data_IF_345660410708
#
_entry.id   IF_345660410708
#
_cell.length_a   1.000
_cell.length_b   1.000
_cell.length_c   1.000
_cell.angle_alpha   90.00
_cell.angle_beta   90.00
_cell.angle_gamma   90.00
#
_symmetry.space_group_name_H-M   'P 1'
#
loop_
_entity.id
_entity.type
_entity.pdbx_description
1 polymer ?
#
# COMPACT_ATOMS: atom_id res chain seq x y z
N UNK A 1 -87.65 -19.16 -5.50
CA UNK A 1 -86.24 -18.54 -6.19
C UNK A 1 -84.99 -18.91 -5.19
N UNK A 2 -84.01 -19.97 -5.67
CA UNK A 2 -82.98 -19.95 -5.04
C UNK A 2 -82.14 -20.35 -6.23
N UNK A 3 -80.82 -18.40 -5.94
CA UNK A 3 -80.07 -18.16 -6.45
C UNK A 3 -78.41 -18.72 -6.53
N UNK A 4 -77.85 -19.84 -7.13
CA UNK A 4 -76.91 -20.21 -6.98
C UNK A 4 -75.52 -19.49 -7.44
N UNK A 5 -75.11 -18.64 -6.71
CA UNK A 5 -73.74 -18.34 -6.77
C UNK A 5 -72.23 -19.47 -6.88
N UNK A 6 -72.07 -19.09 -7.93
CA UNK A 6 -70.83 -19.93 -8.53
C UNK A 6 -69.74 -19.31 -8.47
N UNK A 7 -68.35 -19.59 -7.48
CA UNK A 7 -67.27 -18.91 -7.17
C UNK A 7 -66.05 -19.74 -8.22
N UNK A 8 -65.52 -18.91 -9.25
CA UNK A 8 -64.38 -19.25 -9.98
C UNK A 8 -63.23 -19.48 -9.13
N UNK A 9 -62.89 -20.43 -9.22
CA UNK A 9 -61.62 -20.33 -8.07
C UNK A 9 -60.22 -19.86 -9.66
N UNK A 10 -59.57 -18.79 -9.26
CA UNK A 10 -58.40 -18.80 -10.74
C UNK A 10 -57.43 -19.55 -9.82
N UNK A 11 -56.93 -20.69 -10.24
CA UNK A 11 -55.39 -20.69 -9.60
C UNK A 11 -54.02 -20.29 -10.38
N UNK A 12 -53.26 -19.34 -9.54
CA UNK A 12 -52.27 -18.73 -9.83
C UNK A 12 -51.38 -19.82 -9.99
N UNK A 13 -50.71 -20.27 -10.77
CA UNK A 13 -49.36 -20.92 -11.46
C UNK A 13 -48.09 -20.08 -11.43
N UNK A 14 -47.35 -19.93 -9.90
CA UNK A 14 -46.21 -19.58 -10.04
C UNK A 14 -45.38 -20.45 -10.82
N UNK A 15 -45.20 -19.52 -11.77
CA UNK A 15 -43.85 -20.44 -12.43
C UNK A 15 -42.50 -19.69 -11.61
N UNK A 16 -41.55 -20.75 -10.94
CA UNK A 16 -40.45 -20.74 -10.39
C UNK A 16 -39.40 -20.30 -11.72
N UNK A 17 -38.84 -19.39 -11.45
CA UNK A 17 -37.64 -18.93 -12.59
C UNK A 17 -36.51 -19.87 -12.07
N UNK A 18 -36.10 -20.76 -12.94
CA UNK A 18 -34.66 -21.23 -13.34
C UNK A 18 -33.31 -20.37 -12.06
N UNK A 19 -33.35 -21.49 -11.10
CA UNK A 19 -32.46 -21.17 -10.22
C UNK A 19 -30.87 -21.18 -11.04
N UNK A 20 -30.47 -19.31 -10.93
CA UNK A 20 -29.23 -19.06 -11.93
C UNK A 20 -28.10 -20.00 -10.90
N UNK A 21 -27.06 -21.12 -11.19
CA UNK A 21 -26.20 -21.61 -11.36
C UNK A 21 -25.09 -20.41 -10.75
N UNK A 22 -24.76 -20.65 -9.42
CA UNK A 22 -23.75 -19.89 -8.51
C UNK A 22 -22.65 -19.35 -9.83
N UNK A 23 -21.89 -18.13 -9.60
CA UNK A 23 -21.21 -17.41 -10.47
C UNK A 23 -20.15 -18.54 -10.56
N UNK A 24 -19.52 -18.92 -11.42
CA UNK A 24 -17.89 -19.58 -11.43
C UNK A 24 -16.68 -18.91 -10.49
N UNK A 25 -16.34 -19.52 -9.70
CA UNK A 25 -15.39 -18.96 -9.21
C UNK A 25 -13.84 -18.95 -9.79
N UNK A 26 -13.42 -18.07 -9.86
CA UNK A 26 -12.21 -17.71 -11.35
C UNK A 26 -11.42 -18.51 -11.21
N UNK A 27 -10.25 -18.83 -12.16
CA UNK A 27 -9.75 -19.77 -11.99
C UNK A 27 -8.09 -19.72 -11.39
N UNK A 28 -8.04 -20.06 -10.24
CA UNK A 28 -6.43 -19.90 -9.70
C UNK A 28 -5.41 -19.44 -10.53
N UNK A 29 -4.45 -18.31 -9.94
CA UNK A 29 -3.16 -17.61 -10.77
C UNK A 29 -2.20 -18.83 -10.46
N UNK A 30 -1.74 -19.23 -11.93
CA UNK A 30 -0.14 -19.62 -11.59
C UNK A 30 1.16 -18.38 -11.65
N UNK A 31 2.13 -18.95 -11.20
CA UNK A 31 3.30 -17.94 -11.82
C UNK A 31 3.60 -17.06 -12.62
N UNK A 32 3.70 -15.53 -12.44
CA UNK A 32 3.88 -15.29 -13.72
C UNK A 32 3.20 -13.37 -13.25
N UNK A 33 2.80 -13.07 -14.47
CA UNK A 33 2.00 -11.74 -13.93
C UNK A 33 0.71 -11.61 -14.77
N UNK A 34 -0.25 -11.12 -13.96
CA UNK A 34 -1.69 -11.30 -14.41
C UNK A 34 -1.94 -9.78 -13.74
N UNK A 35 -3.23 -9.27 -15.10
CA UNK A 35 -3.75 -8.43 -14.71
C UNK A 35 -5.38 -8.30 -14.30
N UNK A 36 -5.94 -7.69 -13.49
CA UNK A 36 -6.98 -8.31 -12.79
C UNK A 36 -7.71 -6.69 -13.00
N UNK A 37 -9.33 -6.69 -12.77
CA UNK A 37 -9.83 -5.55 -13.03
C UNK A 37 -11.45 -5.66 -11.98
N UNK A 38 -11.58 -4.74 -11.22
CA UNK A 38 -12.43 -4.33 -10.20
C UNK A 38 -13.42 -2.85 -10.69
N UNK A 39 -14.50 -3.19 -10.35
CA UNK A 39 -16.01 -2.19 -10.79
C UNK A 39 -16.07 -1.81 -9.50
N UNK A 40 -16.19 -0.16 -8.91
CA UNK A 40 -16.07 0.61 -8.14
C UNK A 40 -16.54 2.08 -8.19
N UNK A 41 -18.08 2.13 -7.42
CA UNK A 41 -18.37 3.28 -7.51
C UNK A 41 -19.32 3.99 -9.61
N UNK A 42 -19.01 2.74 -10.08
CA UNK A 42 -18.89 3.15 -11.69
C UNK A 42 -17.95 3.36 -12.16
N UNK A 43 -16.91 3.43 -11.52
CA UNK A 43 -15.02 3.45 -12.17
C UNK A 43 -14.72 1.79 -12.34
N UNK A 44 -14.09 1.54 -13.15
CA UNK A 44 -13.32 0.38 -13.99
C UNK A 44 -11.74 0.90 -12.85
N UNK A 45 -11.27 0.10 -12.24
CA UNK A 45 -9.89 0.41 -11.21
C UNK A 45 -9.37 -1.16 -11.64
N UNK A 46 -8.07 -1.04 -12.05
CA UNK A 46 -7.08 -2.44 -12.39
C UNK A 46 -5.91 -2.19 -11.28
N UNK A 47 -5.37 -3.93 -10.94
CA UNK A 47 -4.01 -3.57 -10.39
C UNK A 47 -3.45 -5.06 -11.26
N UNK A 48 -2.49 -4.62 -11.30
CA UNK A 48 -1.39 -6.34 -11.77
C UNK A 48 -0.75 -6.83 -10.75
N UNK A 49 -0.97 -8.65 -10.67
CA UNK A 49 -0.46 -9.54 -9.95
C UNK A 49 0.81 -10.26 -10.56
N UNK A 50 2.11 -10.05 -9.76
CA UNK A 50 3.04 -11.06 -10.17
C UNK A 50 3.04 -11.87 -9.15
N UNK A 51 2.86 -13.27 -9.17
CA UNK A 51 2.71 -14.46 -8.96
C UNK A 51 4.52 -15.28 -9.04
N UNK A 52 5.03 -16.01 -7.52
CA UNK A 52 6.24 -15.69 -7.77
C UNK A 52 6.53 -17.05 -8.20
N UNK A 53 8.05 -17.38 -8.76
CA UNK A 53 7.73 -18.79 -9.46
C UNK A 53 7.75 -19.98 -8.67
N UNK A 54 8.12 -19.88 -7.67
CA UNK A 54 8.08 -21.12 -6.55
C UNK A 54 6.96 -21.27 -5.98
N UNK A 55 5.71 -20.34 -6.25
CA UNK A 55 4.49 -20.28 -5.51
C UNK A 55 3.78 -21.82 -5.47
N UNK A 56 3.15 -21.73 -4.39
CA UNK A 56 2.37 -23.45 -4.01
C UNK A 56 1.02 -22.84 -4.01
N UNK A 57 0.15 -22.94 -4.68
CA UNK A 57 -1.51 -22.69 -4.25
C UNK A 57 -1.92 -23.52 -2.93
N UNK A 58 -1.18 -24.67 -2.37
CA UNK A 58 -1.32 -24.95 -0.98
C UNK A 58 -1.37 -24.56 0.09
N UNK A 59 -0.32 -23.65 -0.40
CA UNK A 59 0.65 -22.81 0.74
C UNK A 59 0.61 -21.12 0.91
N UNK A 60 -0.13 -20.78 2.20
CA UNK A 60 -0.61 -19.05 2.57
C UNK A 60 0.78 -18.60 2.08
N UNK A 61 0.45 -17.19 1.32
CA UNK A 61 1.61 -16.64 0.86
C UNK A 61 1.86 -15.36 0.94
N UNK A 62 2.51 -14.24 1.83
CA UNK A 62 2.69 -13.00 1.91
C UNK A 62 2.74 -12.33 0.95
N UNK A 63 1.42 -11.32 0.98
CA UNK A 63 1.22 -10.24 -0.20
C UNK A 63 2.09 -8.88 0.31
N UNK A 64 2.74 -8.13 -0.80
CA UNK A 64 3.05 -6.97 -0.68
C UNK A 64 2.12 -6.14 -1.80
N UNK A 65 1.53 -5.07 -1.14
CA UNK A 65 0.82 -4.06 -2.13
C UNK A 65 1.97 -3.36 -2.39
N UNK A 66 2.33 -2.62 -3.93
CA UNK A 66 3.17 -1.74 -3.97
C UNK A 66 2.49 -0.38 -4.65
N UNK A 67 2.37 0.58 -4.02
CA UNK A 67 1.50 1.79 -4.12
C UNK A 67 2.65 2.89 -5.22
N UNK A 68 2.07 3.01 -6.58
CA UNK A 68 2.71 4.16 -7.31
C UNK A 68 2.81 5.79 -6.81
N UNK A 69 3.49 6.57 -7.02
CA UNK A 69 3.74 7.45 -6.59
C UNK A 69 2.94 8.89 -8.03
N UNK A 70 2.67 9.31 -7.75
CA UNK A 70 1.77 10.64 -8.33
C UNK A 70 2.18 10.80 -9.61
N UNK A 71 1.38 10.96 -10.66
CA UNK A 71 1.34 10.84 -11.56
C UNK A 71 2.11 9.42 -12.95
N UNK A 72 1.75 8.19 -11.96
CA UNK A 72 2.60 7.12 -12.37
C UNK A 72 1.20 6.11 -12.36
N UNK A 73 1.77 4.74 -12.70
CA UNK A 73 0.32 4.09 -12.76
C UNK A 73 1.31 2.53 -12.18
N UNK A 74 0.28 1.08 -11.74
CA UNK A 74 0.84 0.06 -11.62
C UNK A 74 1.75 -0.57 -12.20
N UNK A 75 1.82 -0.72 -13.90
CA UNK A 75 2.62 -1.02 -14.55
C UNK A 75 4.66 -0.25 -14.41
N UNK A 76 4.17 1.14 -14.43
CA UNK A 76 5.35 1.94 -14.26
C UNK A 76 6.22 1.84 -12.83
N UNK A 77 5.58 1.29 -11.54
CA UNK A 77 5.47 0.74 -10.21
C UNK A 77 6.71 -0.22 -10.65
N UNK A 78 6.05 -1.31 -11.07
CA UNK A 78 6.90 -2.61 -11.20
C UNK A 78 8.14 -2.45 -12.03
N UNK A 79 8.18 -1.47 -12.79
CA UNK A 79 9.74 -0.78 -12.82
C UNK A 79 10.56 -0.26 -12.37
N UNK A 80 10.11 0.95 -12.00
CA UNK A 80 10.84 1.80 -10.83
C UNK A 80 11.19 0.92 -9.88
N UNK A 81 10.10 0.21 -8.74
CA UNK A 81 10.61 -0.41 -7.60
C UNK A 81 11.60 -1.68 -8.07
N UNK A 82 11.14 -2.42 -9.20
CA UNK A 82 11.99 -3.77 -9.50
C UNK A 82 11.50 -4.40 -8.27
N UNK A 83 10.24 -4.73 -7.08
CA UNK A 83 10.19 -5.60 -6.83
C UNK A 83 9.66 -7.36 -7.13
N UNK A 84 9.32 -6.91 -8.40
CA UNK A 84 8.79 -8.33 -9.07
C UNK A 84 10.31 -9.34 -8.62
N UNK A 85 11.48 -8.64 -8.87
CA UNK A 85 12.83 -9.60 -8.93
C UNK A 85 12.54 -10.15 -7.25
N UNK A 86 12.21 -8.48 -6.66
CA UNK A 86 12.69 -9.57 -4.84
C UNK A 86 11.06 -10.85 -4.72
N UNK A 87 10.28 -10.80 -5.37
CA UNK A 87 9.07 -11.37 -5.01
C UNK A 87 9.91 -13.01 -5.44
N UNK A 88 9.81 -12.82 -6.93
CA UNK A 88 10.92 -14.48 -7.34
C UNK A 88 12.06 -14.64 -6.21
N UNK A 89 12.57 -14.24 -5.74
CA UNK A 89 13.82 -14.54 -4.76
C UNK A 89 12.86 -14.97 -3.14
N UNK A 90 11.77 -14.06 -2.67
CA UNK A 90 11.44 -14.26 -1.40
C UNK A 90 10.32 -14.86 -1.23
N UNK A 91 9.52 -15.45 -2.64
CA UNK A 91 8.57 -16.15 -2.47
C UNK A 91 7.12 -15.73 -1.47
N UNK A 92 7.23 -14.13 -1.78
CA UNK A 92 6.01 -13.15 -1.83
C UNK A 92 5.18 -12.95 -3.24
N UNK A 93 4.02 -13.19 -3.15
CA UNK A 93 3.11 -12.47 -3.86
C UNK A 93 3.14 -10.93 -4.34
N UNK A 94 3.52 -10.23 -5.24
CA UNK A 94 3.66 -8.49 -5.30
C UNK A 94 1.94 -8.46 -6.40
N UNK A 95 1.54 -7.03 -5.56
CA UNK A 95 0.60 -6.25 -6.10
C UNK A 95 0.71 -5.02 -6.73
N UNK A 96 0.52 -4.25 -7.47
CA UNK A 96 0.63 -3.27 -8.10
C UNK A 96 -0.30 -2.54 -8.83
N UNK A 97 -1.48 -1.97 -7.66
CA UNK A 97 -2.31 -1.53 -7.88
C UNK A 97 -2.52 -0.03 -8.66
N UNK A 98 -3.48 0.37 -9.79
CA UNK A 98 -3.56 1.72 -10.17
C UNK A 98 -4.35 2.54 -9.12
N UNK A 99 -3.97 3.59 -9.32
CA UNK A 99 -4.67 4.92 -8.39
C UNK A 99 -6.10 5.34 -9.68
N UNK A 100 -6.45 6.75 -9.72
CA UNK A 100 -7.52 7.08 -10.08
C UNK A 100 -6.68 8.69 -10.82
N UNK A 101 -7.16 8.71 -12.02
CA UNK A 101 -6.67 10.04 -13.06
C UNK A 101 -7.29 10.04 -14.53
N UNK A 102 -6.20 10.28 -15.24
CA UNK A 102 -6.40 10.62 -16.84
C UNK A 102 -5.16 10.29 -17.48
N UNK A 103 -5.53 9.40 -18.13
CA UNK A 103 -4.96 8.52 -19.04
C UNK A 103 -3.98 7.63 -18.21
N UNK A 104 -2.19 7.51 -18.15
CA UNK A 104 -1.07 7.12 -17.62
C UNK A 104 -1.14 7.66 -16.28
N UNK A 105 -1.58 9.02 -16.41
CA UNK A 105 -0.84 9.78 -14.73
C UNK A 105 -2.34 9.73 -13.47
N UNK A 106 -1.91 8.77 -13.02
CA UNK A 106 -2.48 8.09 -12.11
C UNK A 106 -1.96 8.83 -10.21
N UNK A 107 -3.36 9.01 -9.36
CA UNK A 107 -2.55 9.46 -7.75
C UNK A 107 -3.60 8.70 -7.23
N UNK A 108 -3.37 8.72 -6.16
CA UNK A 108 -4.28 8.06 -4.62
C UNK A 108 -4.74 9.05 -4.31
N UNK A 109 -6.01 9.27 -3.43
CA UNK A 109 -6.84 10.10 -2.08
C UNK A 109 -6.28 9.14 -1.03
N UNK A 110 -4.89 9.78 -1.03
CA UNK A 110 -3.94 9.53 0.29
C UNK A 110 -4.13 10.35 1.52
N UNK A 111 -5.46 11.76 0.78
CA UNK A 111 -5.29 12.81 1.92
C UNK A 111 -4.73 13.73 1.75
N UNK A 112 -4.98 15.13 2.39
CA UNK A 112 -4.12 16.25 2.90
C UNK A 112 -4.33 17.28 1.30
N UNK A 113 -5.01 17.05 0.29
CA UNK A 113 -5.52 17.65 -0.18
C UNK A 113 -6.40 18.33 0.25
N UNK A 114 -6.39 19.83 -0.39
CA UNK A 114 -7.33 20.99 0.22
C UNK A 114 -8.29 21.61 -0.89
N UNK A 115 -9.55 22.35 -0.65
CA UNK A 115 -10.42 23.11 -1.76
C UNK A 115 -10.86 22.07 -3.27
N UNK A 116 -11.09 22.06 -4.03
CA UNK A 116 -11.49 21.57 -5.36
C UNK A 116 -10.65 20.64 -5.69
N UNK A 117 -9.28 20.64 -4.58
CA UNK A 117 -8.89 19.09 -4.96
C UNK A 117 -8.88 18.34 -4.17
N UNK A 118 -9.76 18.04 -3.56
CA UNK A 118 -10.43 17.39 -2.68
C UNK A 118 -11.64 16.58 -2.82
N UNK A 119 -12.45 17.28 -3.14
CA UNK A 119 -13.60 16.67 -3.74
C UNK A 119 -13.71 15.93 -5.10
N UNK A 120 -14.59 15.37 -5.00
CA UNK A 120 -14.87 13.84 -5.94
C UNK A 120 -13.81 12.82 -6.18
N UNK A 121 -13.00 12.76 -4.54
CA UNK A 121 -11.68 12.04 -5.04
C UNK A 121 -12.80 10.27 -4.53
N UNK A 122 -11.76 9.37 -5.83
CA UNK A 122 -12.35 7.99 -5.17
C UNK A 122 -11.94 7.34 -4.16
N UNK A 123 -12.49 6.32 -3.57
CA UNK A 123 -12.86 5.59 -2.19
C UNK A 123 -11.60 4.92 -2.44
N UNK A 124 -9.99 4.88 -2.25
CA UNK A 124 -9.21 4.44 -2.91
C UNK A 124 -8.67 3.19 -1.50
N UNK A 125 -9.38 3.67 -0.38
CA UNK A 125 -9.00 2.31 0.89
C UNK A 125 -10.13 1.09 0.70
N UNK A 126 -11.48 1.49 0.14
CA UNK A 126 -11.85 0.59 0.00
C UNK A 126 -12.05 -0.33 -1.20
N UNK A 127 -11.08 0.52 -2.41
CA UNK A 127 -10.79 -0.06 -3.58
C UNK A 127 -9.45 -0.99 -2.89
N UNK A 128 -8.67 -0.80 -1.88
CA UNK A 128 -7.77 -1.61 -1.60
C UNK A 128 -8.12 -2.51 -0.78
N UNK A 129 -9.53 -2.62 0.08
CA UNK A 129 -10.39 -3.31 0.76
C UNK A 129 -10.68 -4.70 0.27
N UNK A 130 -11.34 -4.24 -1.52
CA UNK A 130 -11.80 -4.92 -2.51
C UNK A 130 -10.96 -5.80 -3.15
N UNK A 131 -9.47 -4.97 -3.70
CA UNK A 131 -8.66 -5.96 -4.41
C UNK A 131 -8.14 -7.24 -3.59
N UNK A 132 -7.60 -7.04 -1.84
CA UNK A 132 -7.46 -8.48 -1.06
C UNK A 132 -8.50 -9.13 -0.76
N UNK A 133 -10.01 -8.77 -1.18
CA UNK A 133 -10.92 -10.28 -1.38
C UNK A 133 -10.72 -10.62 -2.45
N UNK A 134 -10.52 -9.85 -3.31
CA UNK A 134 -10.53 -10.52 -5.22
C UNK A 134 -9.46 -11.07 -5.06
N UNK A 135 -7.85 -10.58 -4.58
CA UNK A 135 -7.32 -11.14 -4.63
C UNK A 135 -7.00 -12.83 -3.59
N UNK A 136 -7.56 -12.99 -2.88
CA UNK A 136 -8.07 -14.30 -1.95
C UNK A 136 -9.05 -15.18 -3.20
N UNK A 137 -9.82 -15.08 -4.19
CA UNK A 137 -10.40 -15.90 -4.48
C UNK A 137 -9.37 -16.15 -5.77
N UNK A 138 -8.35 -15.79 -5.53
CA UNK A 138 -7.41 -16.75 -7.08
C UNK A 138 -5.45 -16.83 -6.60
N UNK A 139 -5.57 -16.35 -5.73
CA UNK A 139 -4.45 -16.64 -4.70
C UNK A 139 -4.73 -17.15 -3.31
N UNK A 140 -3.85 -18.20 -2.81
CA UNK A 140 -3.87 -18.70 -1.54
C UNK A 140 -3.16 -17.72 -0.90
N UNK A 141 -3.80 -16.61 -0.21
CA UNK A 141 -3.04 -15.64 0.49
C UNK A 141 -2.99 -15.50 2.23
N UNK A 142 -1.81 -15.53 2.51
CA UNK A 142 -1.70 -15.54 3.82
C UNK A 142 -1.96 -13.89 4.65
N UNK A 143 -3.54 -14.30 4.94
CA UNK A 143 -4.14 -12.67 5.33
C UNK A 143 -3.34 -12.55 6.70
N UNK A 144 -2.32 -13.10 7.27
CA UNK A 144 -2.07 -12.62 8.61
C UNK A 144 -0.51 -11.47 7.75
N UNK A 145 -0.06 -11.86 6.96
CA UNK A 145 1.39 -11.48 6.30
C UNK A 145 0.91 -10.53 4.81
N UNK A 146 -0.12 -9.48 5.14
CA UNK A 146 -0.22 -8.45 4.05
C UNK A 146 0.39 -7.28 4.52
N UNK A 147 1.20 -6.65 3.25
CA UNK A 147 2.08 -5.36 3.65
C UNK A 147 1.47 -4.50 2.33
N UNK A 148 2.37 -3.01 2.55
CA UNK A 148 2.01 -2.04 1.69
C UNK A 148 3.34 -1.49 1.68
N UNK A 149 3.76 -0.95 0.59
CA UNK A 149 4.77 -0.23 0.53
C UNK A 149 4.43 0.77 -0.75
N UNK A 150 5.01 1.84 -0.81
CA UNK A 150 4.97 3.17 -2.05
C UNK A 150 5.51 3.84 -2.07
N UNK A 151 5.78 4.27 -2.84
CA UNK A 151 6.61 5.76 -3.23
C UNK A 151 5.91 6.87 -3.15
N UNK A 152 6.13 8.23 -2.38
CA UNK A 152 5.72 9.47 -2.74
C UNK A 152 4.08 9.54 -2.32
N UNK A 153 3.49 9.96 -3.00
CA UNK A 153 1.87 9.84 -2.88
C UNK A 153 1.68 8.19 -2.47
N UNK A 154 2.28 7.01 -2.88
CA UNK A 154 1.67 5.93 -2.54
C UNK A 154 2.27 5.48 -1.03
N UNK A 155 3.79 6.50 -0.97
CA UNK A 155 3.59 6.52 0.51
C UNK A 155 2.72 6.79 1.18
N UNK A 156 2.72 8.13 1.18
CA UNK A 156 1.84 8.81 2.11
C UNK A 156 -0.09 7.92 2.13
N UNK A 157 -0.32 7.02 0.83
CA UNK A 157 -1.56 5.92 1.00
C UNK A 157 -1.14 4.64 2.08
N UNK A 158 0.48 4.52 2.04
CA UNK A 158 0.72 3.76 2.44
C UNK A 158 0.27 4.23 4.11
N UNK A 159 0.69 5.31 4.74
CA UNK A 159 0.10 5.99 6.20
C UNK A 159 -1.40 5.80 6.39
N UNK A 160 -2.11 6.14 5.05
CA UNK A 160 -3.41 6.16 5.47
C UNK A 160 -3.70 4.75 5.79
N UNK A 161 -3.60 3.59 4.99
CA UNK A 161 -3.76 2.22 4.80
C UNK A 161 -3.56 1.61 6.31
N UNK A 162 -2.24 2.25 6.72
CA UNK A 162 -2.11 1.75 8.16
C UNK A 162 -2.79 2.63 9.08
N UNK A 163 -3.29 3.68 8.95
CA UNK A 163 -4.43 4.18 9.87
C UNK A 163 -5.84 3.66 9.67
N UNK A 164 -6.52 3.24 8.80
CA UNK A 164 -8.17 2.82 7.94
C UNK A 164 -8.15 1.00 7.90
N UNK A 165 -7.04 0.84 7.22
CA UNK A 165 -6.81 -0.94 7.07
C UNK A 165 -6.44 -1.47 7.81
N UNK A 166 -5.89 -1.06 9.42
CA UNK A 166 -4.91 -1.78 10.38
C UNK A 166 -5.53 -3.35 10.64
N UNK A 167 -6.21 -3.99 10.26
CA UNK A 167 -7.08 -4.88 10.69
C UNK A 167 -6.32 -5.86 9.52
N UNK A 168 -6.30 -5.27 8.08
CA UNK A 168 -5.89 -6.25 6.84
C UNK A 168 -4.88 -5.95 6.41
N UNK A 169 -3.93 -5.12 7.01
CA UNK A 169 -2.36 -4.49 6.68
C UNK A 169 -1.72 -4.93 7.90
N UNK A 170 -0.70 -5.81 7.61
CA UNK A 170 0.36 -6.50 9.10
C UNK A 170 1.46 -5.14 9.17
N UNK A 171 1.80 -4.78 8.04
CA UNK A 171 3.28 -3.66 8.63
C UNK A 171 3.04 -2.64 7.02
N UNK A 172 3.32 -1.57 7.58
CA UNK A 172 3.89 -0.24 6.04
C UNK A 172 5.12 0.12 5.96
N UNK A 173 5.82 0.10 4.92
CA UNK A 173 6.94 0.76 4.05
C UNK A 173 6.87 2.31 3.51
N UNK A 174 6.62 2.91 4.16
CA UNK A 174 6.45 4.16 3.07
C UNK A 174 7.78 4.76 2.53
N UNK A 175 8.29 5.28 1.14
CA UNK A 175 9.42 5.68 0.58
C UNK A 175 9.09 7.27 0.29
N UNK A 176 9.68 8.15 0.64
CA UNK A 176 9.54 9.66 0.00
C UNK A 176 8.29 9.95 0.06
N UNK A 177 7.45 9.38 1.15
CA UNK A 177 5.80 9.61 1.26
C UNK A 177 5.87 9.70 2.52
N UNK A 178 5.18 11.58 3.32
CA UNK A 178 4.44 11.65 4.72
C UNK A 178 3.20 11.50 5.28
N UNK A 179 2.90 11.50 6.01
CA UNK A 179 1.29 11.72 6.55
C UNK A 179 0.56 12.70 5.75
N UNK A 180 -0.02 12.63 4.89
CA UNK A 180 -0.96 13.75 4.44
C UNK A 180 -2.56 13.26 4.99
N UNK A 181 -2.84 12.30 6.05
CA UNK A 181 -4.06 12.54 7.03
C UNK A 181 -4.20 13.40 7.82
N UNK A 182 -5.33 13.90 8.54
CA UNK A 182 -5.40 14.55 9.45
C UNK A 182 -5.40 14.22 10.63
N UNK A 183 -5.56 13.26 10.93
CA UNK A 183 -6.04 12.24 11.74
C UNK A 183 -5.48 10.50 11.64
N UNK A 184 -4.44 10.28 12.43
CA UNK A 184 -4.42 8.52 12.23
C UNK A 184 -5.08 7.62 13.14
N UNK A 185 -6.10 7.22 12.96
CA UNK A 185 -6.83 6.49 14.47
C UNK A 185 -6.37 4.92 13.74
N UNK A 186 -5.85 4.07 14.00
CA UNK A 186 -5.41 2.82 13.48
C UNK A 186 -6.26 1.58 14.62
N UNK A 187 -6.83 0.47 14.42
CA UNK A 187 -7.41 0.15 15.34
C UNK A 187 -6.58 -1.16 16.21
N UNK A 188 -4.78 -1.28 15.79
CA UNK A 188 -3.55 -1.52 16.69
C UNK A 188 -2.41 -1.02 16.18
N UNK A 189 -1.88 -1.39 17.27
CA UNK A 189 -0.31 -0.81 16.42
C UNK A 189 0.04 -1.59 15.05
N UNK A 190 0.50 -0.54 14.39
CA UNK A 190 1.20 -0.86 12.52
C UNK A 190 2.84 -0.64 12.47
N UNK A 191 3.62 -1.51 12.46
CA UNK A 191 4.94 -1.25 12.36
C UNK A 191 5.06 -0.42 10.72
N UNK A 192 6.20 0.30 11.22
CA UNK A 192 6.19 1.39 10.18
C UNK A 192 7.46 1.52 9.81
N UNK A 193 8.57 1.14 8.87
CA UNK A 193 9.67 1.44 8.03
C UNK A 193 9.72 2.58 7.18
N UNK A 194 9.78 3.61 7.63
CA UNK A 194 9.97 4.66 7.23
C UNK A 194 11.02 4.94 6.23
N UNK A 195 11.42 5.38 4.97
CA UNK A 195 12.74 5.38 3.82
C UNK A 195 12.46 7.04 3.31
N UNK A 196 13.71 7.60 4.02
CA UNK A 196 13.66 9.00 3.04
C UNK A 196 15.34 9.48 2.74
N UNK A 197 14.99 10.00 1.54
CA UNK A 197 16.53 10.94 1.49
C UNK A 197 16.59 12.32 1.76
N UNK A 198 17.37 12.77 2.38
CA UNK A 198 17.95 14.04 3.26
C UNK A 198 17.73 15.36 2.23
N UNK A 199 18.18 15.08 1.20
CA UNK A 199 17.74 16.44 0.02
C UNK A 199 16.53 15.83 -0.87
N UNK A 200 15.43 15.27 -0.44
CA UNK A 200 14.28 15.33 -1.12
C UNK A 200 13.83 16.49 -1.33
N UNK A 201 13.82 17.17 -2.72
CA UNK A 201 13.38 18.32 -3.26
C UNK A 201 11.98 18.35 -3.70
N UNK A 202 11.40 17.04 -3.88
CA UNK A 202 9.43 17.11 -3.73
C UNK A 202 8.68 16.80 -2.46
N UNK A 203 8.98 16.42 -1.35
CA UNK A 203 8.61 15.89 -0.67
C UNK A 203 9.93 16.48 0.71
N UNK A 204 10.49 17.58 0.63
CA UNK A 204 11.15 17.69 1.85
C UNK A 204 11.34 17.12 3.29
N UNK A 205 12.36 16.33 3.46
CA UNK A 205 12.59 16.06 4.82
C UNK A 205 12.14 16.33 6.00
N UNK A 206 12.85 17.92 5.96
CA UNK A 206 11.88 19.03 7.04
C UNK A 206 10.93 19.96 6.72
N UNK A 207 9.93 19.83 6.74
CA UNK A 207 9.25 20.87 6.56
C UNK A 207 8.85 21.62 7.80
N UNK A 208 8.94 22.67 7.11
CA UNK A 208 8.84 23.85 8.00
C UNK A 208 7.26 24.25 8.49
N UNK A 209 6.99 24.34 9.98
CA UNK A 209 5.38 24.41 9.97
C UNK A 209 4.88 25.51 9.48
N UNK A 210 3.88 25.02 8.67
CA UNK A 210 2.71 25.80 8.20
C UNK A 210 3.11 26.10 6.43
N UNK A 211 4.61 25.64 5.82
CA UNK A 211 5.21 25.22 4.51
C UNK A 211 4.56 24.47 3.90
N UNK A 212 3.45 23.51 3.79
CA UNK A 212 2.65 22.75 3.00
C UNK A 212 2.77 23.48 1.97
N UNK A 213 2.61 22.55 0.66
CA UNK A 213 1.52 23.64 -0.86
C UNK A 213 0.48 24.05 -0.58
N UNK A 214 -0.37 25.23 -0.94
CA UNK A 214 -1.33 25.62 -0.63
C UNK A 214 -2.77 24.62 -0.76
N UNK A 215 -2.50 23.48 -1.45
CA UNK A 215 -3.23 22.69 -2.21
C UNK A 215 -3.22 21.62 -1.06
N UNK A 216 -2.37 21.04 -0.22
CA UNK A 216 -1.96 20.24 0.40
C UNK A 216 -1.31 20.26 1.66
N UNK A 217 -2.05 19.97 2.86
CA UNK A 217 -1.29 19.91 4.31
C UNK A 217 -0.64 18.29 4.25
N UNK A 218 0.67 18.05 4.66
CA UNK A 218 1.63 16.98 5.04
C UNK A 218 2.26 17.20 6.20
N UNK A 219 2.38 16.43 6.97
CA UNK A 219 3.48 16.58 8.07
C UNK A 219 5.11 16.50 7.76
N UNK A 220 5.80 16.83 8.46
CA UNK A 220 7.26 16.60 8.09
C UNK A 220 7.58 14.71 8.39
N UNK A 221 8.80 14.80 7.75
CA UNK A 221 9.49 13.38 8.19
C UNK A 221 9.34 12.49 9.68
N UNK A 222 9.78 13.64 10.52
CA UNK A 222 10.09 13.44 12.33
C UNK A 222 8.83 13.50 12.46
N UNK A 223 7.82 14.43 12.08
CA UNK A 223 6.69 15.02 12.76
C UNK A 223 5.75 13.41 12.33
N UNK A 224 5.76 12.46 11.50
CA UNK A 224 5.06 11.33 10.88
C UNK A 224 5.78 10.37 11.90
N UNK A 225 7.01 9.97 11.56
CA UNK A 225 7.95 9.05 12.49
C UNK A 225 7.12 9.08 14.18
N UNK A 226 7.17 10.11 14.69
CA UNK A 226 7.05 10.51 15.77
C UNK A 226 5.33 10.36 16.28
N UNK A 227 4.37 10.78 15.10
CA UNK A 227 3.19 10.14 15.12
C UNK A 227 3.25 8.73 15.35
N UNK A 228 3.92 7.85 14.88
CA UNK A 228 3.33 6.02 14.63
C UNK A 228 4.33 5.84 15.73
N UNK A 229 5.01 6.46 16.31
CA UNK A 229 6.08 5.94 17.67
C UNK A 229 5.12 6.27 18.99
N UNK A 230 4.27 7.69 18.87
CA UNK A 230 3.29 7.33 19.66
C UNK A 230 2.08 6.27 19.89
N UNK A 231 1.96 6.26 18.58
CA UNK A 231 0.51 5.36 18.24
C UNK A 231 1.01 4.03 18.75
N UNK A 232 1.74 3.53 18.05
CA UNK A 232 2.36 2.08 18.42
C UNK A 232 2.90 1.93 20.51
N UNK A 233 2.75 2.74 20.98
CA UNK A 233 3.58 2.99 22.56
C UNK A 233 5.20 2.40 22.25
N UNK A 234 5.89 3.28 21.46
CA UNK A 234 7.59 2.87 20.92
C UNK A 234 7.78 3.27 22.44
N UNK A 235 9.27 2.52 22.45
CA UNK A 235 10.29 3.79 23.56
C UNK A 235 10.54 5.27 22.60
N UNK A 236 11.22 6.01 23.83
CA UNK A 236 11.06 7.27 22.96
C UNK A 236 12.72 7.55 22.54
N UNK A 237 13.41 6.85 23.53
CA UNK A 237 14.97 6.54 22.94
C UNK A 237 15.12 5.48 21.81
N UNK A 238 15.22 5.80 20.36
CA UNK A 238 15.67 4.90 19.77
C UNK A 238 16.93 4.35 19.82
N UNK A 239 17.38 3.23 18.84
CA UNK A 239 18.78 2.98 18.93
C UNK A 239 19.20 3.24 17.08
N UNK A 240 20.05 4.10 17.09
CA UNK A 240 20.78 4.37 16.07
C UNK A 240 21.50 3.39 15.44
N UNK A 241 21.57 3.35 13.76
CA UNK A 241 22.94 3.00 13.48
C UNK A 241 22.87 3.20 11.96
N UNK A 242 24.45 2.98 11.61
CA UNK A 242 24.85 3.34 10.48
C UNK A 242 24.85 2.11 9.71
N UNK A 243 24.28 1.39 8.27
CA UNK A 243 23.47 0.78 7.57
C UNK A 243 24.58 0.33 6.05
N UNK A 244 25.04 2.17 5.51
CA UNK A 244 26.35 1.96 4.71
C UNK A 244 27.43 1.21 4.85
N UNK A 245 28.09 1.61 4.28
CA UNK A 245 29.44 0.32 4.35
C UNK A 245 30.58 1.84 4.48
N UNK A 246 31.68 1.85 5.11
CA UNK A 246 32.67 2.76 4.37
C UNK A 246 33.21 2.43 3.14
N UNK A 247 33.61 4.09 2.49
CA UNK A 247 33.64 3.87 1.42
C UNK A 247 32.49 4.23 0.17
N UNK A 248 31.13 3.53 0.73
CA UNK A 248 30.00 3.77 0.05
C UNK A 248 29.73 5.67 -0.33
N UNK A 249 28.95 5.87 -1.75
CA UNK A 249 28.97 7.03 -1.99
C UNK A 249 27.86 8.06 -1.18
N UNK A 250 27.27 7.31 -0.24
CA UNK A 250 25.99 7.82 0.18
C UNK A 250 25.85 7.05 1.79
N UNK A 251 25.73 7.50 3.07
CA UNK A 251 25.71 7.39 4.39
C UNK A 251 24.30 6.60 4.62
N UNK A 252 23.94 5.96 4.89
CA UNK A 252 22.81 5.33 4.73
C UNK A 252 22.26 4.98 6.70
N UNK A 253 21.61 6.07 7.22
CA UNK A 253 21.27 5.78 8.99
C UNK A 253 20.26 5.32 8.99
N UNK A 254 19.87 4.29 9.68
CA UNK A 254 18.86 3.41 10.32
C UNK A 254 18.50 3.75 11.56
N UNK A 255 17.29 4.60 12.24
CA UNK A 255 16.92 4.42 13.26
C UNK A 255 15.41 3.79 13.88
N UNK A 256 16.00 3.08 15.09
CA UNK A 256 14.62 1.97 15.30
C UNK A 256 14.05 2.56 16.76
N UNK A 257 12.65 2.86 16.77
CA UNK A 257 11.92 3.00 17.98
C UNK A 257 11.66 1.61 18.05
N UNK A 258 11.95 0.30 19.04
CA UNK A 258 11.26 -0.89 19.55
C UNK A 258 10.15 -0.44 21.01
N UNK A 259 10.26 -1.54 21.23
CA UNK A 259 9.09 -1.76 22.42
C UNK A 259 8.08 -1.33 22.48
N UNK A 260 7.14 -1.37 21.46
CA UNK A 260 6.36 -1.06 20.93
C UNK A 260 4.58 -2.33 21.66
N UNK A 261 4.02 -1.66 21.80
CA UNK A 261 2.38 -2.51 21.86
C UNK A 261 2.67 -3.72 20.73
N UNK A 262 2.27 -4.63 21.09
CA UNK A 262 1.86 -6.33 20.33
C UNK A 262 3.41 -6.49 19.47
N UNK A 263 4.84 -5.86 20.16
CA UNK A 263 5.94 -6.17 19.20
C UNK A 263 6.12 -5.51 18.16
N UNK A 264 4.98 -4.55 18.35
CA UNK A 264 5.46 -3.41 17.23
C UNK A 264 6.52 -2.35 17.60
N UNK A 265 7.01 -1.69 16.18
CA UNK A 265 8.63 -0.97 16.37
C UNK A 265 8.29 0.07 14.75
N UNK A 266 9.05 1.28 15.17
CA UNK A 266 8.84 1.98 13.76
C UNK A 266 10.21 2.52 13.52
N UNK A 267 10.63 2.26 12.19
CA UNK A 267 12.31 2.38 11.31
C UNK A 267 12.51 3.54 11.09
N UNK A 268 13.05 4.38 11.59
CA UNK A 268 13.33 5.50 9.95
C UNK A 268 14.62 5.19 9.59
N UNK A 269 14.12 5.02 7.91
CA UNK A 269 15.82 4.95 7.43
C UNK A 269 16.11 6.29 6.56
N UNK A 270 17.44 7.09 6.71
CA UNK A 270 17.70 8.09 6.50
C UNK A 270 18.61 7.88 5.38
N UNK A 271 18.71 8.24 4.24
CA UNK A 271 19.40 8.64 2.91
C UNK A 271 20.41 9.92 2.75
N UNK A 272 21.69 9.73 3.77
CA UNK A 272 22.09 11.29 3.49
C UNK A 272 22.41 11.57 2.14
N UNK A 273 22.31 12.98 1.74
CA UNK A 273 22.50 13.57 0.47
C UNK A 273 21.60 13.33 -0.67
N UNK A 274 20.72 11.86 -0.39
CA UNK A 274 19.66 11.38 -1.58
C UNK A 274 18.14 12.36 -1.43
N UNK A 275 17.83 12.17 -2.93
CA UNK A 275 17.03 12.28 -3.60
C UNK A 275 15.57 11.82 -3.35
N UNK A 276 14.40 12.27 -4.28
CA UNK A 276 13.40 11.77 -4.11
C UNK A 276 13.39 10.35 -5.13
N UNK A 277 13.73 9.49 -4.27
CA UNK A 277 14.63 8.24 -5.00
C UNK A 277 14.09 6.89 -4.11
N UNK A 278 14.29 5.80 -4.98
CA UNK A 278 13.69 3.96 -4.66
C UNK A 278 15.15 4.00 -3.83
N UNK A 279 15.78 3.43 -2.44
CA UNK A 279 17.31 3.34 -2.66
C UNK A 279 17.26 1.98 -3.49
N UNK A 280 18.42 1.59 -4.15
CA UNK A 280 18.66 0.86 -4.42
C UNK A 280 18.99 0.52 -5.95
N UNK A 281 17.87 1.28 -6.84
CA UNK A 281 16.99 1.84 -7.69
C UNK A 281 18.06 3.20 -8.65
N UNK A 282 18.41 2.96 -9.61
CA UNK A 282 18.80 4.04 -10.78
C UNK A 282 17.68 5.45 -10.47
N UNK A 283 17.69 5.97 -10.54
CA UNK A 283 16.59 7.32 -10.78
C UNK A 283 16.64 7.37 -12.05
N UNK A 284 15.04 7.30 -12.21
CA UNK A 284 14.54 7.23 -13.56
C UNK A 284 14.91 8.79 -14.59
N UNK A 285 15.26 9.95 -14.02
CA UNK A 285 15.16 11.07 -14.64
C UNK A 285 16.23 11.64 -13.34
N UNK A 286 17.04 12.45 -13.50
CA UNK A 286 18.05 13.41 -12.54
C UNK A 286 17.45 14.52 -11.24
N UNK A 287 16.11 15.11 -12.02
CA UNK A 287 15.67 15.99 -10.97
C UNK A 287 14.88 15.38 -9.95
N UNK A 288 14.88 14.09 -10.02
CA UNK A 288 14.54 13.78 -8.17
C UNK A 288 15.59 13.32 -7.61
N UNK A 289 16.80 13.65 -8.07
CA UNK A 289 17.88 13.66 -7.42
C UNK A 289 19.01 12.30 -7.21
N UNK A 290 19.86 12.06 -6.39
CA UNK A 290 20.92 10.83 -6.23
C UNK A 290 19.88 9.96 -5.67
N UNK A 291 19.92 8.37 -5.83
CA UNK A 291 19.93 7.66 -5.07
C UNK A 291 21.04 6.24 -4.52
N UNK A 292 20.84 6.00 -3.21
CA UNK A 292 21.54 5.19 -2.42
C UNK A 292 21.63 3.37 -3.62
N UNK A 293 23.01 3.48 -4.04
CA UNK A 293 22.90 2.23 -4.53
C UNK A 293 23.35 1.01 -4.15
N UNK A 294 23.67 1.45 -2.63
CA UNK A 294 24.36 0.18 -1.84
C UNK A 294 23.26 -0.74 -1.06
N UNK A 295 22.66 0.45 -0.89
CA UNK A 295 21.40 0.36 0.36
C UNK A 295 19.73 -0.14 -0.52
N UNK A 296 19.52 -1.78 -0.64
CA UNK A 296 18.17 -1.79 -0.95
C UNK A 296 16.92 -1.58 -0.17
N UNK A 297 16.16 -0.73 -0.72
CA UNK A 297 14.52 0.00 -0.03
C UNK A 297 13.97 -1.67 -0.04
N UNK A 298 14.34 -2.45 -1.10
CA UNK A 298 13.64 -4.04 -1.24
C UNK A 298 13.87 -4.57 -0.55
N UNK A 299 15.05 -4.84 0.31
CA UNK A 299 15.68 -5.98 1.15
C UNK A 299 15.18 -5.35 2.36
N UNK A 300 15.29 -4.05 2.65
CA UNK A 300 15.22 -3.72 4.01
C UNK A 300 13.57 -4.01 3.65
N UNK A 301 12.91 -3.31 3.20
CA UNK A 301 11.49 -3.47 3.67
C UNK A 301 11.09 -5.50 3.73
N UNK A 302 11.79 -6.30 2.99
CA UNK A 302 11.50 -7.31 3.43
C UNK A 302 11.99 -7.95 4.62
N UNK A 303 13.29 -7.76 4.71
CA UNK A 303 13.38 -8.28 6.26
C UNK A 303 12.65 -7.42 7.36
N UNK A 304 12.14 -5.82 6.85
CA UNK A 304 11.13 -6.06 8.37
C UNK A 304 9.84 -6.15 8.57
N UNK A 305 9.79 -6.71 7.01
CA UNK A 305 7.95 -7.24 6.90
C UNK A 305 8.23 -9.02 7.55
N UNK A 306 8.82 -9.49 7.26
CA UNK A 306 9.17 -10.72 7.59
C UNK A 306 8.93 -11.16 9.68
N UNK A 307 9.38 -9.63 10.18
CA UNK A 307 8.99 -9.80 11.71
C UNK A 307 7.67 -9.89 12.26
N UNK A 308 6.73 -9.09 11.18
CA UNK A 308 5.62 -8.55 11.74
C UNK A 308 4.60 -9.20 11.01
N UNK A 309 3.72 -9.88 11.86
CA UNK A 309 2.62 -10.35 11.22
C UNK A 309 0.87 -9.94 12.43
N UNK A 310 -0.09 -9.99 11.52
CA UNK A 310 -0.92 -10.13 12.47
C UNK A 310 -1.68 -10.86 13.46
N UNK A 311 -1.93 -10.91 14.51
CA UNK A 311 -2.28 -11.77 15.14
C UNK A 311 -3.52 -12.70 15.28
#
# INVERSE_FOLDING_TARGET
MRTSLTTLLIGLLAASAPAQDPPKQPDPLGPGDHTRTLMMGGLKRTYLVHVPKGYDPKTPTPVVLALHGAAMNGPMMVWFSGLTTKSDAAGFVVVYPSGTGTGPFLTWNAGGFTGKMAEGKADDVAFIGKLLDDLGTVVTVDGKRVYACGMSNGGMMCYRLAAELSDRIAAVAPVAGTIAIEESKPKRPVPVLHIHGSKDGIVPFEMAKGKSPPFMKLKGVEESVQTWVKLNGCDEKPKAEMISKDGDEMKVTRTTYGGGKAGSEVVLVVVEGGGHTWPGREPPVGFIGKSARNVSANDLMWEFFQKHKLK
#
